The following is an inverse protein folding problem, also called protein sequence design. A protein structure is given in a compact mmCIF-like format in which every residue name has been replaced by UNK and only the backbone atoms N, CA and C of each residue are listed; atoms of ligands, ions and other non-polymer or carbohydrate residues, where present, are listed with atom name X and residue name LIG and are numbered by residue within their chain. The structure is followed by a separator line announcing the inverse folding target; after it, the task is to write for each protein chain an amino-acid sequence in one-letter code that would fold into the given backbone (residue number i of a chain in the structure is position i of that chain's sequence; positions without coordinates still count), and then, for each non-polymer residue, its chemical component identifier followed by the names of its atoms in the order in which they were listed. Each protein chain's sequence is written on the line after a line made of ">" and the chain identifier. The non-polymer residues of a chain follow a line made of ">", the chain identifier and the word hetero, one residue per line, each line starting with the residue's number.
data_IF_824091871604
#
_entry.id   IF_824091871604
#
_cell.length_a   1.000
_cell.length_b   1.000
_cell.length_c   1.000
_cell.angle_alpha   90.00
_cell.angle_beta   90.00
_cell.angle_gamma   90.00
#
_symmetry.space_group_name_H-M   'P 1'
#
loop_
_entity.id
_entity.type
_entity.pdbx_description
1 polymer ?
#
# COMPACT_ATOMS: atom_id res chain seq x y z
N UNK A 1 -3.20 13.11 -12.86
CA UNK A 1 -4.38 12.63 -12.15
C UNK A 1 -4.80 11.56 -12.73
N UNK A 2 -4.23 10.00 -12.63
CA UNK A 2 -4.99 8.74 -13.26
C UNK A 2 -5.92 8.79 -12.44
N UNK A 3 -7.48 8.94 -12.72
CA UNK A 3 -8.33 8.08 -12.36
C UNK A 3 -8.32 6.85 -13.08
N UNK A 4 -8.87 5.49 -12.36
CA UNK A 4 -9.46 4.57 -12.47
C UNK A 4 -10.70 4.62 -12.57
N UNK A 5 -11.53 5.03 -13.84
CA UNK A 5 -12.71 5.44 -14.24
C UNK A 5 -13.61 4.12 -13.95
N UNK A 6 -14.52 3.73 -13.15
CA UNK A 6 -14.74 2.49 -13.68
C UNK A 6 -15.47 1.11 -12.93
N UNK A 7 -14.08 1.52 -11.58
CA UNK A 7 -14.69 0.39 -10.71
C UNK A 7 -15.95 0.55 -9.24
N UNK A 8 -16.31 1.63 -9.19
CA UNK A 8 -16.60 1.92 -8.05
C UNK A 8 -18.03 1.84 -8.07
N UNK A 9 -19.18 1.23 -9.21
CA UNK A 9 -20.16 1.14 -9.40
C UNK A 9 -20.55 -0.54 -9.43
N UNK A 10 -19.20 -1.08 -9.90
CA UNK A 10 -19.36 -2.81 -9.94
C UNK A 10 -19.27 -3.59 -8.66
N UNK A 11 -18.56 -2.48 -7.61
CA UNK A 11 -18.18 -2.84 -6.38
C UNK A 11 -19.35 -2.94 -5.41
N UNK A 12 -20.16 -1.97 -5.55
CA UNK A 12 -21.60 -1.45 -4.61
C UNK A 12 -22.96 -2.78 -4.84
N UNK A 13 -22.87 -3.09 -6.24
CA UNK A 13 -23.85 -4.38 -7.06
C UNK A 13 -22.93 -5.28 -6.27
N UNK A 14 -22.13 -6.11 -5.88
CA UNK A 14 -21.01 -7.41 -5.47
C UNK A 14 -21.06 -7.10 -3.57
N UNK A 15 -21.77 -5.71 -2.90
CA UNK A 15 -21.73 -6.03 -1.84
C UNK A 15 -22.99 -6.52 -1.01
N UNK A 16 -23.76 -6.12 -1.79
CA UNK A 16 -25.50 -5.96 -1.64
C UNK A 16 -25.75 -7.73 -2.11
N UNK A 17 -24.74 -8.85 -2.72
CA UNK A 17 -25.09 -10.04 -3.47
C UNK A 17 -24.23 -11.09 -2.31
N UNK A 18 -23.36 -10.42 -1.31
CA UNK A 18 -22.25 -10.95 -0.97
C UNK A 18 -23.35 -11.21 0.48
N UNK A 19 -24.00 -12.45 0.97
CA UNK A 19 -24.28 -12.95 2.45
C UNK A 19 -23.34 -13.18 3.26
N UNK A 20 -23.19 -13.37 4.28
CA UNK A 20 -22.51 -13.40 5.77
C UNK A 20 -21.81 -15.15 5.45
N UNK A 21 -23.10 -16.15 5.40
CA UNK A 21 -22.55 -17.04 4.73
C UNK A 21 -21.43 -17.60 3.26
N UNK A 22 -21.89 -16.27 2.51
CA UNK A 22 -20.66 -16.33 1.64
C UNK A 22 -19.61 -15.89 1.53
N UNK A 23 -19.31 -14.58 2.66
CA UNK A 23 -18.18 -15.01 3.06
C UNK A 23 -17.22 -15.45 3.88
N UNK A 24 -17.98 -16.05 4.92
CA UNK A 24 -17.41 -17.18 5.73
C UNK A 24 -17.23 -18.60 4.63
N UNK A 25 -17.95 -19.07 3.87
CA UNK A 25 -17.50 -19.83 2.76
C UNK A 25 -15.74 -19.43 1.98
N UNK A 26 -16.26 -18.71 1.53
CA UNK A 26 -14.61 -17.65 0.65
C UNK A 26 -13.61 -17.84 2.21
N UNK A 27 -13.79 -17.22 3.29
CA UNK A 27 -12.79 -17.19 4.21
C UNK A 27 -12.14 -18.74 4.31
N UNK A 28 -13.11 -19.84 4.46
CA UNK A 28 -12.82 -21.18 5.06
C UNK A 28 -11.99 -21.58 3.60
N UNK A 29 -12.11 -21.40 2.70
CA UNK A 29 -11.15 -21.73 1.36
C UNK A 29 -9.81 -21.18 1.29
N UNK A 30 -9.64 -20.58 2.39
CA UNK A 30 -8.20 -19.84 2.30
C UNK A 30 -7.52 -19.95 3.33
N UNK A 31 -7.93 -20.72 4.94
CA UNK A 31 -7.14 -21.29 5.65
C UNK A 31 -7.16 -22.58 5.36
N UNK A 32 -6.20 -23.02 6.47
CA UNK A 32 -5.80 -24.33 6.38
C UNK A 32 -6.90 -25.11 7.24
N UNK A 33 -7.14 -26.21 7.13
CA UNK A 33 -7.96 -27.50 7.59
C UNK A 33 -8.61 -27.02 9.16
N UNK A 34 -7.92 -26.75 9.44
CA UNK A 34 -7.51 -27.19 11.24
C UNK A 34 -8.02 -25.25 12.14
N UNK A 35 -7.66 -24.62 11.32
CA UNK A 35 -8.09 -23.46 11.15
C UNK A 35 -9.66 -23.01 10.64
N UNK A 36 -9.63 -23.75 9.30
CA UNK A 36 -11.10 -23.81 9.11
C UNK A 36 -12.38 -24.03 9.86
N UNK A 37 -12.09 -25.32 10.40
CA UNK A 37 -12.66 -26.54 10.96
C UNK A 37 -13.05 -25.75 12.69
N UNK A 38 -12.35 -24.58 13.42
CA UNK A 38 -12.63 -24.33 14.08
C UNK A 38 -13.39 -23.10 14.27
N UNK A 39 -13.20 -22.26 13.08
CA UNK A 39 -13.67 -20.55 12.89
C UNK A 39 -14.90 -20.47 13.06
N UNK A 40 -15.63 -20.08 14.64
CA UNK A 40 -16.46 -19.30 15.14
C UNK A 40 -16.75 -18.28 13.84
N UNK A 41 -18.38 -18.35 13.23
CA UNK A 41 -18.78 -17.77 12.43
C UNK A 41 -20.16 -16.96 12.90
N UNK A 42 -20.18 -16.21 12.45
CA UNK A 42 -21.70 -15.46 13.04
C UNK A 42 -21.97 -14.14 11.80
N UNK A 43 -23.43 -12.93 12.31
CA UNK A 43 -23.43 -12.27 11.57
C UNK A 43 -22.61 -11.08 11.65
N UNK A 44 -22.14 -10.21 10.39
CA UNK A 44 -21.07 -9.49 9.87
C UNK A 44 -21.95 -8.36 11.54
N UNK A 45 -20.67 -7.63 11.81
CA UNK A 45 -21.21 -5.87 12.42
C UNK A 45 -21.18 -4.97 11.08
N UNK A 46 -20.32 -5.35 9.92
CA UNK A 46 -19.96 -3.96 8.92
C UNK A 46 -19.38 -4.78 8.06
N UNK A 47 -19.90 -4.35 6.75
CA UNK A 47 -19.83 -4.91 5.73
C UNK A 47 -19.51 -3.38 4.83
N UNK A 48 -17.77 -3.69 4.38
CA UNK A 48 -17.74 -2.70 3.57
C UNK A 48 -16.48 -3.19 2.45
N UNK A 49 -16.48 -2.15 1.35
CA UNK A 49 -15.84 -2.19 0.07
C UNK A 49 -15.06 -0.78 0.17
N UNK A 50 -13.50 -0.99 0.41
CA UNK A 50 -12.57 0.25 0.77
C UNK A 50 -12.08 0.08 -0.84
N UNK A 51 -12.26 1.15 -1.67
CA UNK A 51 -11.69 1.08 -2.91
C UNK A 51 -10.01 1.23 -3.05
N UNK A 52 -8.97 0.35 -3.40
CA UNK A 52 -7.78 0.91 -3.18
C UNK A 52 -7.29 1.50 -3.97
N UNK A 53 -6.65 2.94 -4.11
CA UNK A 53 -6.44 3.79 -4.53
C UNK A 53 -4.63 4.10 -4.48
N UNK A 54 -3.84 4.02 -5.63
CA UNK A 54 -2.54 5.13 -5.13
C UNK A 54 -3.01 6.88 -6.29
N UNK A 55 -2.11 7.27 -5.14
CA UNK A 55 -2.02 8.48 -5.48
C UNK A 55 -0.53 9.60 -4.90
N UNK A 56 -0.25 10.33 -5.89
CA UNK A 56 0.50 11.05 -5.12
C UNK A 56 0.59 12.23 -5.64
N UNK A 57 1.10 13.69 -4.72
CA UNK A 57 1.20 14.81 -5.07
C UNK A 57 2.31 15.46 -5.35
N UNK A 58 2.60 15.72 -6.21
CA UNK A 58 4.17 16.59 -7.22
C UNK A 58 3.66 17.70 -7.17
N UNK A 59 4.23 18.41 -6.40
CA UNK A 59 5.01 19.05 -5.33
C UNK A 59 3.74 18.81 -3.88
N UNK A 60 5.41 17.89 -3.15
CA UNK A 60 4.27 18.00 -1.79
C UNK A 60 4.35 19.11 -0.95
N UNK A 61 4.87 20.60 -1.76
CA UNK A 61 4.72 21.89 -0.79
C UNK A 61 4.16 22.83 -1.98
N UNK A 62 3.71 24.05 -1.69
CA UNK A 62 3.14 25.10 -2.26
C UNK A 62 3.13 26.04 -1.66
N UNK A 63 4.62 26.86 -1.60
CA UNK A 63 4.63 28.54 -0.83
C UNK A 63 4.55 27.77 0.68
N UNK A 64 3.87 28.05 1.47
CA UNK A 64 4.03 27.49 3.17
C UNK A 64 3.10 26.56 3.14
N UNK A 65 2.37 26.02 1.88
CA UNK A 65 1.88 25.16 2.14
C UNK A 65 2.38 23.49 1.95
N UNK A 66 2.12 22.61 3.15
CA UNK A 66 2.76 21.71 3.03
C UNK A 66 1.78 20.02 3.49
N UNK A 67 2.48 19.53 2.25
CA UNK A 67 1.51 18.09 2.51
C UNK A 67 2.17 16.91 3.03
N UNK A 68 1.42 16.11 3.72
CA UNK A 68 2.13 15.07 4.47
C UNK A 68 1.44 13.65 4.41
N UNK A 69 1.41 12.53 4.52
CA UNK A 69 0.91 11.62 4.92
C UNK A 69 -0.38 10.95 3.60
N UNK A 70 -1.23 10.89 4.20
CA UNK A 70 -3.13 10.78 3.28
C UNK A 70 -2.87 11.76 2.23
N UNK A 71 -2.88 13.52 2.83
CA UNK A 71 -2.90 14.14 2.12
C UNK A 71 -1.95 14.14 0.81
N UNK A 72 -0.55 14.05 0.84
CA UNK A 72 0.14 13.62 -0.30
C UNK A 72 0.01 12.43 -0.98
N UNK A 73 -0.02 11.00 -0.21
CA UNK A 73 0.20 10.08 -0.92
C UNK A 73 -0.02 8.53 -0.50
N UNK A 74 -1.21 7.98 -0.96
CA UNK A 74 -1.94 7.30 -0.72
C UNK A 74 -1.23 5.90 -1.17
N UNK A 75 -1.03 4.56 -0.87
CA UNK A 75 -0.68 3.41 -1.09
C UNK A 75 -1.26 2.24 -0.98
N UNK A 76 -1.15 1.28 -1.49
CA UNK A 76 -1.84 0.09 -1.48
C UNK A 76 -1.54 -0.64 0.21
N UNK A 77 -2.52 -0.92 0.68
CA UNK A 77 -2.01 -1.67 2.05
C UNK A 77 -1.32 -2.90 1.73
N UNK A 78 -0.88 -3.67 1.10
CA UNK A 78 -0.43 -4.62 0.36
C UNK A 78 1.19 -4.50 1.10
N UNK A 79 1.70 -3.70 0.65
CA UNK A 79 3.01 -3.31 1.57
C UNK A 79 3.58 -2.96 2.69
N UNK A 80 2.05 -2.52 3.37
CA UNK A 80 2.06 -2.12 5.05
C UNK A 80 2.74 -0.70 4.75
N UNK A 81 3.21 0.01 3.92
CA UNK A 81 4.03 1.19 3.95
C UNK A 81 3.14 2.87 4.08
N UNK A 82 2.06 2.78 4.15
CA UNK A 82 1.04 3.87 4.69
C UNK A 82 1.43 4.87 5.64
N UNK A 83 1.60 4.06 7.25
CA UNK A 83 1.92 4.44 8.08
C UNK A 83 3.35 5.28 8.42
N UNK A 84 3.90 4.12 7.52
CA UNK A 84 5.47 4.56 7.53
C UNK A 84 6.21 5.81 6.68
N UNK A 85 5.80 5.72 5.57
CA UNK A 85 6.09 7.06 4.78
C UNK A 85 5.08 8.60 5.40
N UNK A 86 4.13 8.47 5.94
CA UNK A 86 3.27 9.44 6.86
C UNK A 86 4.32 9.83 8.04
N UNK A 87 5.12 9.30 8.46
CA UNK A 87 6.03 9.07 9.94
C UNK A 87 7.01 10.01 9.13
N UNK A 88 7.57 9.26 7.85
CA UNK A 88 9.00 10.19 7.52
C UNK A 88 8.59 10.98 6.94
N UNK A 89 7.57 11.59 6.29
CA UNK A 89 7.54 13.09 5.80
C UNK A 89 7.31 14.23 7.10
N UNK A 90 6.13 14.02 8.39
CA UNK A 90 6.64 14.53 9.88
C UNK A 90 7.94 14.77 10.10
N UNK A 91 8.77 13.66 9.90
CA UNK A 91 10.59 13.26 10.44
C UNK A 91 11.18 14.49 9.71
N UNK A 92 10.86 14.77 8.11
CA UNK A 92 11.53 15.68 7.66
C UNK A 92 10.97 17.36 7.79
N UNK A 93 9.73 17.42 7.62
CA UNK A 93 8.94 18.52 7.64
C UNK A 93 9.65 19.30 9.82
N UNK A 94 9.50 18.38 10.25
CA UNK A 94 9.64 18.93 11.71
C UNK A 94 10.93 19.37 12.08
N UNK A 95 11.99 18.55 10.95
CA UNK A 95 13.28 18.76 11.40
C UNK A 95 13.61 20.30 10.57
N UNK A 96 12.49 20.51 9.39
CA UNK A 96 12.80 22.05 8.53
C UNK A 96 12.24 22.49 9.54
N UNK A 97 10.96 22.56 9.88
CA UNK A 97 10.23 23.70 10.70
C UNK A 97 10.99 24.00 11.87
N UNK A 98 11.61 23.37 12.68
CA UNK A 98 12.74 23.33 13.44
C UNK A 98 13.74 23.84 13.49
N UNK A 99 14.29 23.50 12.31
CA UNK A 99 15.09 24.51 11.70
C UNK A 99 15.17 26.11 11.10
N UNK A 100 13.85 26.16 10.77
CA UNK A 100 13.24 27.82 10.46
C UNK A 100 13.29 28.42 11.50
N UNK A 101 12.51 28.02 12.97
CA UNK A 101 12.21 28.76 13.89
C UNK A 101 13.34 29.08 14.67
N UNK A 102 14.05 28.25 14.59
CA UNK A 102 15.52 28.54 15.73
C UNK A 102 16.61 29.54 14.98
N UNK A 103 16.55 29.12 13.90
CA UNK A 103 18.23 29.52 13.05
C UNK A 103 17.87 30.86 11.62
N UNK A 104 16.72 31.02 11.30
CA UNK A 104 15.71 31.37 10.25
C UNK A 104 16.33 30.90 8.97
N UNK A 105 16.71 29.97 8.80
CA UNK A 105 16.98 28.89 7.59
C UNK A 105 16.14 27.87 7.20
N UNK A 106 15.19 27.98 5.88
CA UNK A 106 14.21 27.27 5.45
C UNK A 106 15.00 26.46 4.11
N UNK A 107 16.33 26.44 4.35
CA UNK A 107 17.09 25.14 3.15
C UNK A 107 16.33 23.99 3.25
N UNK A 108 16.03 23.22 4.52
CA UNK A 108 15.36 21.70 4.55
C UNK A 108 13.93 21.89 4.01
N UNK A 109 12.71 23.09 4.25
CA UNK A 109 11.45 23.45 3.93
C UNK A 109 11.60 23.04 2.50
N UNK A 110 12.91 23.85 1.92
CA UNK A 110 12.60 23.89 0.43
C UNK A 110 12.98 22.62 -0.20
N UNK A 111 14.16 22.01 0.45
CA UNK A 111 13.71 20.54 -0.28
C UNK A 111 13.43 19.32 0.33
N UNK A 112 12.23 19.72 1.51
CA UNK A 112 11.45 19.14 1.79
C UNK A 112 10.78 18.10 0.90
N UNK A 113 9.63 18.55 -0.18
CA UNK A 113 9.39 17.67 -1.12
C UNK A 113 10.00 16.89 -1.82
N UNK A 114 11.17 17.36 -2.24
CA UNK A 114 11.78 16.27 -3.38
C UNK A 114 12.64 15.14 -2.31
N UNK A 115 12.94 15.18 -0.70
CA UNK A 115 13.85 14.31 -0.33
C UNK A 115 12.42 13.53 0.12
N UNK A 116 10.81 13.67 0.52
CA UNK A 116 10.10 13.33 0.82
C UNK A 116 9.16 12.41 -0.46
N UNK A 117 9.44 12.81 -1.60
CA UNK A 117 9.02 12.05 -2.73
C UNK A 117 10.46 10.75 -3.30
N UNK A 118 11.30 10.86 -3.03
CA UNK A 118 12.21 9.57 -3.42
C UNK A 118 11.88 8.73 -2.80
N UNK A 119 11.35 8.79 -1.33
CA UNK A 119 11.17 7.76 -0.75
C UNK A 119 9.56 7.48 -0.50
N UNK A 120 8.78 8.60 -0.57
CA UNK A 120 7.68 8.07 -1.73
C UNK A 120 7.30 7.11 -2.30
N UNK A 121 8.26 7.16 -3.61
CA UNK A 121 8.30 6.76 -4.75
C UNK A 121 9.12 5.09 -4.29
N UNK A 122 9.66 4.52 -3.67
CA UNK A 122 10.75 3.75 -2.76
C UNK A 122 9.35 2.98 -2.67
N UNK A 123 8.70 3.29 -1.78
CA UNK A 123 7.72 2.71 -0.87
C UNK A 123 6.25 1.89 -2.10
N UNK A 124 6.11 3.07 -2.52
CA UNK A 124 4.86 2.89 -3.67
C UNK A 124 5.22 1.38 -4.60
N UNK A 125 6.44 2.15 -4.93
CA UNK A 125 7.52 0.70 -5.89
C UNK A 125 7.36 -0.43 -5.40
N UNK A 126 7.42 -1.08 -3.94
CA UNK A 126 7.46 -1.84 -3.29
C UNK A 126 5.82 -3.04 -3.17
N UNK A 127 5.32 -1.45 -2.64
CA UNK A 127 3.81 -1.99 -2.66
C UNK A 127 2.99 -2.19 -3.87
N UNK A 128 2.83 -1.94 -5.21
CA UNK A 128 2.51 -1.97 -6.30
C UNK A 128 3.02 -3.52 -6.68
N UNK A 129 4.47 -3.44 -6.41
CA UNK A 129 4.99 -5.22 -6.57
C UNK A 129 4.53 -6.34 -6.05
N UNK A 130 4.75 -6.08 -4.62
CA UNK A 130 3.76 -6.94 -4.13
C UNK A 130 2.32 -7.05 -4.41
N UNK A 131 1.72 -6.30 -4.62
CA UNK A 131 0.26 -6.26 -4.68
C UNK A 131 0.30 -6.99 -6.26
N UNK A 132 0.99 -7.19 -6.99
CA UNK A 132 1.28 -7.68 -8.34
C UNK A 132 1.08 -8.95 -7.97
N UNK A 133 2.71 -8.74 -7.11
CA UNK A 133 2.83 -10.71 -7.00
C UNK A 133 1.78 -11.67 -6.17
N UNK A 134 1.05 -11.28 -5.15
CA UNK A 134 0.26 -11.84 -4.41
C UNK A 134 -1.49 -11.69 -4.29
N UNK A 135 -1.55 -11.02 -5.61
CA UNK A 135 -3.04 -10.97 -6.09
C UNK A 135 -3.17 -11.49 -7.43
N UNK A 136 -4.44 -12.41 -7.89
CA UNK A 136 -5.26 -12.62 -8.96
C UNK A 136 -6.07 -11.36 -9.79
N UNK A 137 -5.38 -10.46 -10.89
CA UNK A 137 -6.59 -9.51 -11.20
C UNK A 137 -7.51 -10.56 -12.32
N UNK A 138 -9.08 -9.74 -12.40
CA UNK A 138 -9.49 -10.90 -13.46
C UNK A 138 -9.37 -10.75 -14.41
N UNK A 139 -8.08 -9.85 -15.10
CA UNK A 139 -7.45 -9.51 -16.05
C UNK A 139 -6.35 -10.32 -16.51
N UNK A 140 -5.71 -10.88 -15.71
CA UNK A 140 -4.52 -11.75 -15.57
C UNK A 140 -4.92 -13.11 -16.65
N UNK A 141 -4.27 -13.27 -17.31
CA UNK A 141 -4.05 -14.14 -18.53
C UNK A 141 -3.26 -15.59 -17.97
N UNK A 142 -3.53 -16.63 -18.62
CA UNK A 142 -2.50 -17.79 -18.02
C UNK A 142 -0.76 -17.62 -18.37
N UNK A 143 -0.70 -16.61 -19.35
CA UNK A 143 1.31 -16.69 -19.34
C UNK A 143 1.34 -15.06 -17.97
N UNK A 144 0.26 -13.99 -17.67
CA UNK A 144 0.49 -13.27 -16.64
C UNK A 144 1.08 -14.27 -15.01
N UNK A 145 -0.11 -15.51 -15.30
CA UNK A 145 -0.21 -16.31 -14.06
C UNK A 145 1.08 -17.16 -13.73
N UNK A 146 1.46 -17.46 -15.08
CA UNK A 146 3.11 -18.65 -15.16
C UNK A 146 4.08 -17.14 -14.66
N UNK A 147 4.08 -16.57 -15.04
CA UNK A 147 5.46 -15.11 -14.58
C UNK A 147 4.83 -14.74 -12.91
N UNK A 148 3.86 -15.26 -12.41
CA UNK A 148 3.45 -14.71 -11.34
C UNK A 148 4.18 -15.68 -10.35
N UNK A 149 3.45 -17.20 -10.54
CA UNK A 149 3.84 -18.47 -10.62
C UNK A 149 5.93 -18.66 -9.85
N UNK A 150 6.19 -17.94 -11.44
CA UNK A 150 7.39 -18.39 -11.35
C UNK A 150 8.45 -17.37 -10.07
N UNK A 151 8.02 -16.16 -10.35
CA UNK A 151 8.27 -15.07 -9.23
C UNK A 151 8.44 -15.42 -7.91
N UNK A 152 7.56 -16.12 -7.49
CA UNK A 152 6.99 -16.53 -5.89
C UNK A 152 7.61 -17.59 -5.66
N UNK A 153 8.22 -18.53 -7.22
CA UNK A 153 8.76 -19.94 -6.84
C UNK A 153 10.60 -19.12 -6.68
N UNK A 154 11.01 -18.36 -7.25
CA UNK A 154 12.26 -17.59 -7.20
C UNK A 154 12.26 -16.97 -5.98
N UNK A 155 11.05 -16.33 -5.42
CA UNK A 155 11.74 -16.07 -3.65
C UNK A 155 11.46 -17.09 -2.80
N UNK A 156 11.15 -17.98 -3.25
CA UNK A 156 10.95 -19.25 -2.26
C UNK A 156 12.36 -19.78 -2.42
N UNK A 157 13.04 -19.85 -3.08
CA UNK A 157 13.81 -20.72 -3.61
C UNK A 157 15.30 -19.70 -3.29
N UNK A 158 15.33 -18.63 -3.52
CA UNK A 158 16.57 -17.73 -3.95
C UNK A 158 16.65 -16.81 -2.32
N UNK A 159 18.25 -17.06 -1.33
CA UNK A 159 18.42 -16.08 -0.05
C UNK A 159 18.51 -14.86 -0.32
N UNK A 160 18.89 -14.57 -1.87
CA UNK A 160 19.35 -12.84 -2.30
C UNK A 160 18.21 -12.47 -2.65
N UNK A 161 17.06 -13.20 -3.28
CA UNK A 161 15.60 -12.65 -3.29
C UNK A 161 14.46 -12.14 -2.05
N UNK A 162 15.11 -13.45 -1.20
CA UNK A 162 14.17 -12.93 0.11
C UNK A 162 15.13 -11.93 0.84
N UNK A 163 16.34 -11.78 1.04
CA UNK A 163 17.09 -10.66 1.41
C UNK A 163 16.66 -9.48 1.06
N UNK A 164 16.57 -9.43 -0.69
CA UNK A 164 16.20 -7.96 -1.03
C UNK A 164 15.07 -8.10 -0.50
N UNK A 165 13.83 -8.63 -0.46
CA UNK A 165 12.10 -8.60 0.06
C UNK A 165 12.47 -8.41 1.13
N UNK A 166 12.92 -8.81 2.46
CA UNK A 166 12.99 -8.58 3.21
C UNK A 166 13.47 -7.07 4.24
N UNK A 167 14.88 -6.38 3.00
CA UNK A 167 15.20 -5.11 3.21
C UNK A 167 13.78 -3.96 3.33
N UNK A 168 13.27 -4.10 1.65
CA UNK A 168 12.39 -3.76 1.48
C UNK A 168 11.03 -3.56 2.26
N UNK A 169 10.57 -4.84 2.91
CA UNK A 169 9.59 -5.09 3.81
C UNK A 169 10.12 -4.19 5.04
N UNK A 170 10.67 -4.29 5.61
CA UNK A 170 11.19 -3.63 6.94
C UNK A 170 11.24 -2.04 6.75
N UNK A 171 11.80 -1.81 5.24
CA UNK A 171 11.93 -0.43 4.95
C UNK A 171 13.23 -0.29 4.71
N UNK A 172 13.70 0.62 3.60
CA UNK A 172 14.99 1.54 3.49
C UNK A 172 15.21 2.70 4.21
N UNK A 173 16.71 3.02 4.86
CA UNK A 173 16.91 4.08 5.79
C UNK A 173 16.48 5.06 5.45
N UNK A 174 16.66 6.24 6.25
CA UNK A 174 16.77 7.50 5.62
C UNK A 174 17.56 8.34 4.87
#
# INVERSE_FOLDING_TARGET
>A
RFESRGLGDVYKRQIENWSDDNFWEELKLRLPTEASDTLITGPSIEKSIAPLRSFVSEPMRWGNLFLAGDASHIVPPTGAKGLNLAVSDIYYLSEGLITFFKNNDDQLLNTYSEKALLRVWKGIRFSWWMTTLMHNFPNQDEFDRKIQLAELEYLSNSIEAQKSFSENYVGLPY
#
